data_IF_405770631790
#
_entry.id   IF_405770631790
#
_cell.length_a   1.000
_cell.length_b   1.000
_cell.length_c   1.000
_cell.angle_alpha   90.00
_cell.angle_beta   90.00
_cell.angle_gamma   90.00
#
_symmetry.space_group_name_H-M   'P 1'
#
loop_
_entity.id
_entity.type
_entity.pdbx_description
1 polymer ?
#
# COMPACT_ATOMS: atom_id res chain seq x y z
N UNK A 1 1.30 11.16 -0.57
CA UNK A 1 2.18 10.54 -0.61
C UNK A 1 3.32 10.34 -1.32
N UNK A 2 4.53 9.92 -0.85
CA UNK A 2 5.85 9.55 -1.51
C UNK A 2 6.54 8.46 -2.03
N UNK A 3 5.85 6.97 -2.11
CA UNK A 3 6.23 6.43 -2.81
C UNK A 3 5.43 5.93 -3.96
N UNK A 4 5.74 5.56 -5.01
CA UNK A 4 5.15 5.37 -6.35
C UNK A 4 4.98 4.08 -6.37
N UNK A 5 5.16 2.96 -5.59
CA UNK A 5 5.43 1.91 -6.00
C UNK A 5 5.08 1.00 -4.79
N UNK A 6 4.05 0.21 -4.45
CA UNK A 6 3.86 -0.08 -3.14
C UNK A 6 2.66 -1.20 -3.47
N UNK A 7 2.68 -2.22 -2.76
CA UNK A 7 2.03 -4.01 -2.63
C UNK A 7 1.19 -3.89 -1.22
N UNK A 8 0.04 -4.14 -1.41
CA UNK A 8 -1.54 -4.80 -0.30
C UNK A 8 -0.91 -6.18 -0.22
N UNK A 9 -0.80 -6.19 0.97
CA UNK A 9 -0.87 -8.15 1.24
C UNK A 9 -1.66 -8.13 2.66
N UNK A 10 -2.51 -9.52 2.18
CA UNK A 10 -3.07 -9.96 3.32
C UNK A 10 -1.93 -11.37 3.61
N UNK A 11 -3.21 -11.19 5.36
CA UNK A 11 -2.51 -13.03 6.18
C UNK A 11 -3.38 -13.13 6.96
N UNK A 12 -3.61 -14.51 7.03
CA UNK A 12 -3.90 -14.94 8.49
C UNK A 12 -3.66 -15.40 9.45
N UNK A 13 -2.14 -15.51 9.57
CA UNK A 13 -1.15 -16.12 10.50
C UNK A 13 0.05 -15.08 10.39
N UNK A 14 -0.06 -13.59 10.06
CA UNK A 14 0.94 -12.67 10.05
C UNK A 14 2.68 -13.62 9.67
N UNK A 15 2.22 -14.61 8.72
CA UNK A 15 3.74 -15.10 8.38
C UNK A 15 3.73 -15.61 6.80
N UNK A 16 2.46 -16.19 6.16
CA UNK A 16 2.13 -16.02 5.30
C UNK A 16 1.38 -15.14 4.83
N UNK A 17 1.76 -14.26 3.49
CA UNK A 17 1.24 -12.91 2.82
C UNK A 17 0.93 -13.24 1.74
N UNK A 18 -0.17 -12.66 0.85
CA UNK A 18 -0.82 -12.83 -0.16
C UNK A 18 -0.92 -11.58 -1.02
N UNK A 19 -0.39 -11.52 -2.34
CA UNK A 19 -0.78 -9.78 -2.67
C UNK A 19 -2.09 -10.11 -3.18
N UNK A 20 -2.69 -8.52 -2.38
CA UNK A 20 -4.21 -8.52 -2.55
C UNK A 20 -4.80 -7.48 -3.76
N UNK A 21 -3.65 -6.75 -3.71
CA UNK A 21 -3.54 -5.22 -5.00
C UNK A 21 -1.62 -4.94 -4.95
N UNK A 22 -1.27 -4.29 -5.92
CA UNK A 22 -0.33 -3.65 -6.76
C UNK A 22 -1.00 -2.36 -6.85
N UNK A 23 0.04 -0.79 -6.32
CA UNK A 23 -0.27 -0.19 -6.54
C UNK A 23 1.14 0.29 -7.45
N UNK A 24 1.06 1.23 -8.65
CA UNK A 24 2.08 1.60 -9.79
C UNK A 24 1.58 3.02 -9.92
N UNK A 25 2.83 3.64 -9.89
CA UNK A 25 2.69 5.50 -10.91
C UNK A 25 2.05 6.36 -9.82
N UNK A 26 2.77 6.27 -8.85
CA UNK A 26 1.91 7.16 -8.00
C UNK A 26 2.88 8.68 -8.06
N UNK A 27 2.51 9.58 -9.02
CA UNK A 27 3.23 11.25 -8.87
C UNK A 27 3.45 11.48 -6.99
N UNK A 28 4.06 11.88 -6.67
CA UNK A 28 4.74 12.97 -5.89
C UNK A 28 3.73 13.76 -5.48
N UNK A 29 3.08 14.20 -3.93
CA UNK A 29 2.18 15.21 -3.92
C UNK A 29 1.08 14.67 -2.83
N UNK A 30 0.07 15.47 -2.60
CA UNK A 30 -0.87 15.07 -2.13
C UNK A 30 -1.93 13.99 -2.74
N UNK A 31 -2.54 12.96 -2.39
CA UNK A 31 -2.67 12.03 -3.00
C UNK A 31 -3.39 11.14 -2.31
N UNK A 32 -4.95 10.61 -2.26
CA UNK A 32 -5.32 9.38 -1.78
C UNK A 32 -5.91 8.58 -2.76
N UNK A 33 -5.52 7.28 -2.28
CA UNK A 33 -5.20 6.24 -3.53
C UNK A 33 -6.79 5.13 -2.73
N UNK A 34 -7.62 4.92 -3.40
CA UNK A 34 -8.37 3.23 -3.00
C UNK A 34 -8.23 2.33 -3.87
N UNK A 35 -8.02 1.64 -3.41
CA UNK A 35 -7.43 -0.53 -4.18
C UNK A 35 -9.15 -0.47 -3.09
N UNK A 36 -9.86 -1.65 -4.35
CA UNK A 36 -10.43 -2.69 -4.00
C UNK A 36 -9.67 -4.33 -3.99
N UNK A 37 -10.38 -4.61 -2.55
CA UNK A 37 -9.56 -5.61 -1.82
C UNK A 37 -10.72 -6.47 -1.73
N UNK A 38 -10.18 -7.88 -2.18
CA UNK A 38 -11.03 -9.17 -2.16
C UNK A 38 -10.46 -10.31 -1.04
N UNK A 39 -10.98 -10.97 -0.34
CA UNK A 39 -10.94 -12.07 0.27
C UNK A 39 -11.19 -11.89 2.03
N UNK A 40 -10.73 -12.84 2.81
CA UNK A 40 -10.94 -12.50 4.62
C UNK A 40 -9.26 -13.25 4.99
N UNK A 41 -8.69 -11.37 5.45
CA UNK A 41 -7.74 -11.67 5.62
C UNK A 41 -7.85 -10.85 7.44
N UNK A 42 -6.52 -11.36 8.26
CA UNK A 42 -6.79 -10.75 9.54
C UNK A 42 -5.45 -9.51 9.56
N UNK A 43 -4.84 -9.80 8.91
CA UNK A 43 -3.91 -8.71 9.11
C UNK A 43 -3.40 -8.46 7.75
N UNK A 44 -3.44 -7.23 7.51
CA UNK A 44 -3.22 -6.13 6.46
C UNK A 44 -1.86 -5.60 6.27
N UNK A 45 -1.20 -5.17 5.62
CA UNK A 45 -0.01 -4.64 5.25
C UNK A 45 0.12 -4.04 3.92
N UNK A 46 1.27 -2.83 4.14
CA UNK A 46 1.58 -2.15 2.94
C UNK A 46 3.12 -2.01 2.78
N UNK A 47 3.45 -3.25 1.34
CA UNK A 47 4.97 -2.97 1.26
C UNK A 47 5.12 -1.60 0.34
N UNK A 48 6.45 -0.78 0.70
CA UNK A 48 6.61 -0.02 -0.39
C UNK A 48 7.41 -0.39 -0.54
N UNK A 49 8.12 -0.45 -2.57
CA UNK A 49 8.49 -1.09 -3.25
C UNK A 49 9.62 -0.33 -4.06
N UNK A 50 9.28 0.96 -4.03
CA UNK A 50 10.17 1.67 -4.72
C UNK A 50 9.51 3.80 -4.59
N UNK A 51 10.22 4.38 -4.26
CA UNK A 51 10.15 6.17 -3.77
C UNK A 51 9.83 6.49 -5.60
N UNK A 52 9.23 7.69 -5.17
CA UNK A 52 8.27 8.39 -6.46
C UNK A 52 9.47 9.20 -6.80
N UNK A 53 9.40 9.25 -8.34
CA UNK A 53 10.46 10.02 -8.85
C UNK A 53 10.03 11.22 -8.76
N UNK A 54 11.73 11.82 -8.50
CA UNK A 54 11.99 13.27 -7.88
C UNK A 54 11.54 13.69 -6.44
N UNK A 55 11.35 12.56 -5.59
CA UNK A 55 11.34 12.63 -4.46
C UNK A 55 12.75 12.05 -3.85
N UNK A 56 13.39 13.25 -2.99
CA UNK A 56 14.77 12.81 -2.28
C UNK A 56 14.84 12.29 -1.20
N UNK A 57 13.65 12.72 -0.07
CA UNK A 57 13.62 12.37 0.85
C UNK A 57 13.10 10.89 1.30
N UNK A 58 12.40 10.55 2.46
CA UNK A 58 11.79 8.93 2.62
C UNK A 58 10.26 9.31 2.39
N UNK A 59 10.30 7.67 2.29
CA UNK A 59 8.94 7.57 2.33
C UNK A 59 7.86 7.77 3.43
N UNK A 60 7.12 8.47 3.20
CA UNK A 60 5.40 9.13 4.34
C UNK A 60 4.54 8.54 3.43
N UNK A 61 3.76 8.14 4.27
CA UNK A 61 2.71 8.28 4.51
C UNK A 61 1.47 9.05 5.06
N UNK A 62 0.20 9.44 5.28
CA UNK A 62 -0.04 10.76 5.75
C UNK A 62 -1.14 9.42 6.84
N UNK A 63 -1.71 8.69 5.83
CA UNK A 63 -3.02 7.46 6.79
C UNK A 63 -3.44 6.37 6.07
N UNK A 64 -3.24 5.35 6.53
CA UNK A 64 -3.96 4.40 5.74
C UNK A 64 -5.21 4.11 6.65
N UNK A 65 -6.52 3.32 5.55
CA UNK A 65 -8.09 2.69 6.24
C UNK A 65 -7.92 1.44 5.35
N UNK A 66 -8.36 0.47 6.42
CA UNK A 66 -8.89 -0.64 5.93
C UNK A 66 -10.23 -1.06 6.47
N UNK A 67 -10.90 -0.71 5.34
CA UNK A 67 -12.56 -0.97 5.37
C UNK A 67 -13.14 -1.94 5.16
N UNK A 68 -13.66 -2.82 5.67
CA UNK A 68 -14.33 -4.16 5.78
C UNK A 68 -15.78 -4.45 5.80
N UNK A 69 -16.65 -5.33 4.95
CA UNK A 69 -17.89 -4.95 5.57
C UNK A 69 -18.06 -6.11 7.15
#
# INVERSE_FOLDING_TARGET
MTGAFYVIEGSNNNSDWVQLAVFSGGAFGNRTDTLSLSGTFRYVRMFGTARSAGNQWDCSICEMEVLGN
#
